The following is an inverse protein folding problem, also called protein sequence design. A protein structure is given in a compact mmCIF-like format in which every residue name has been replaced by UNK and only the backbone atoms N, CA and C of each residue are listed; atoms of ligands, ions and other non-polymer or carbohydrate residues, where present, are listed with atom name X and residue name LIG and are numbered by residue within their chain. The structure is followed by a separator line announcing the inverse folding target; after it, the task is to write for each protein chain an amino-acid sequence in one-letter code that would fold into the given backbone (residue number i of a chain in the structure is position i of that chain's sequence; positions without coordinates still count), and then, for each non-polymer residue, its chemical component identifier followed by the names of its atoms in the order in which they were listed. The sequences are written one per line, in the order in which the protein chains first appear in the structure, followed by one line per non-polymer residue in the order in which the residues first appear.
data_IF_147384598513
#
_entry.id   IF_147384598513
#
_cell.length_a   1.000
_cell.length_b   1.000
_cell.length_c   1.000
_cell.angle_alpha   90.00
_cell.angle_beta   90.00
_cell.angle_gamma   90.00
#
_symmetry.space_group_name_H-M   'P 1'
#
loop_
_entity.id
_entity.type
_entity.pdbx_description
1 polymer ?
#
# COMPACT_ATOMS: atom_id res chain seq x y z
N UNK A 1 11.00 5.36 -7.32
CA UNK A 1 11.09 3.69 -7.10
C UNK A 1 9.36 3.29 -7.64
N UNK A 2 8.49 2.14 -8.21
CA UNK A 2 7.43 2.29 -7.60
C UNK A 2 6.48 2.25 -6.58
N UNK A 3 7.17 1.87 -5.25
CA UNK A 3 6.64 1.88 -4.06
C UNK A 3 6.46 3.36 -4.21
N UNK A 4 7.04 4.01 -4.34
CA UNK A 4 7.12 5.65 -3.89
C UNK A 4 6.12 6.26 -4.51
N UNK A 5 5.56 5.67 -5.73
CA UNK A 5 4.40 6.14 -6.38
C UNK A 5 3.25 5.89 -5.69
N UNK A 6 3.19 4.80 -5.37
CA UNK A 6 1.87 4.04 -4.48
C UNK A 6 2.49 5.00 -3.12
N UNK A 7 3.11 5.11 -2.52
CA UNK A 7 3.11 6.05 -1.38
C UNK A 7 2.21 7.31 -1.75
N UNK A 8 2.33 8.04 -2.77
CA UNK A 8 1.75 9.01 -3.26
C UNK A 8 1.15 9.25 -3.44
N UNK A 9 -0.03 8.34 -3.95
CA UNK A 9 -1.52 7.95 -4.32
C UNK A 9 -2.07 8.09 -2.99
N UNK A 10 -1.32 6.98 -2.02
CA UNK A 10 -1.52 6.87 -0.46
C UNK A 10 -1.32 8.34 0.44
N UNK A 11 -1.39 9.35 -0.46
CA UNK A 11 -1.13 10.68 0.03
C UNK A 11 -0.26 10.84 1.42
N UNK A 12 0.39 10.14 1.19
CA UNK A 12 1.67 9.73 2.22
C UNK A 12 3.10 11.21 1.43
N UNK A 13 3.71 11.81 2.12
CA UNK A 13 4.29 13.34 2.31
C UNK A 13 5.64 12.40 1.56
N UNK A 14 6.12 12.99 0.48
CA UNK A 14 7.29 12.92 -0.13
C UNK A 14 8.61 13.78 0.63
N UNK A 15 8.46 14.68 1.02
CA UNK A 15 9.85 15.55 2.09
C UNK A 15 9.25 15.99 3.24
N UNK A 16 10.66 15.62 4.16
CA UNK A 16 10.75 16.97 5.54
C UNK A 16 11.09 17.52 5.39
N UNK A 17 10.91 18.50 6.91
CA UNK A 17 12.22 19.88 6.64
C UNK A 17 12.91 19.11 7.56
N UNK A 18 14.55 19.30 7.14
CA UNK A 18 15.42 18.65 8.28
C UNK A 18 16.59 20.03 8.60
N UNK A 19 17.16 20.06 10.01
CA UNK A 19 17.72 21.19 9.82
C UNK A 19 18.83 20.66 10.14
N UNK A 20 20.13 21.43 9.22
CA UNK A 20 21.55 21.12 9.67
C UNK A 20 21.49 21.14 11.13
N UNK A 21 22.84 20.61 11.66
CA UNK A 21 23.19 20.88 13.12
C UNK A 21 24.57 21.75 12.88
N UNK A 22 25.46 21.66 11.86
CA UNK A 22 25.72 22.84 12.14
C UNK A 22 25.65 24.09 11.71
N UNK A 23 24.89 24.44 10.74
CA UNK A 23 24.70 25.74 10.22
C UNK A 23 23.21 26.27 11.11
N UNK A 24 22.44 25.45 11.61
CA UNK A 24 21.23 25.48 11.75
C UNK A 24 20.41 25.90 10.61
N UNK A 25 20.66 25.90 9.81
CA UNK A 25 19.65 25.96 8.43
C UNK A 25 18.62 24.88 8.18
N UNK A 26 17.92 25.33 8.04
CA UNK A 26 16.65 24.61 7.33
C UNK A 26 16.76 24.01 5.70
N UNK A 27 16.41 22.61 5.86
CA UNK A 27 16.21 22.28 4.18
C UNK A 27 15.52 21.66 3.88
N UNK A 28 14.62 21.44 2.58
CA UNK A 28 13.78 20.31 2.58
C UNK A 28 14.56 18.87 2.12
N UNK A 29 14.11 17.65 2.25
CA UNK A 29 14.71 16.52 2.08
C UNK A 29 13.95 15.76 1.50
N UNK A 30 13.95 14.89 0.67
CA UNK A 30 12.95 13.74 0.04
C UNK A 30 13.14 12.82 0.98
N UNK A 31 12.22 11.95 0.96
CA UNK A 31 12.05 10.93 2.08
C UNK A 31 11.91 9.41 1.47
N UNK A 32 12.90 8.77 1.56
CA UNK A 32 13.50 7.32 1.21
C UNK A 32 11.58 6.37 1.06
N UNK A 33 11.41 5.74 0.63
CA UNK A 33 10.74 4.28 0.54
C UNK A 33 10.18 3.94 1.74
N UNK A 34 11.21 3.42 2.79
CA UNK A 34 10.96 2.94 3.98
C UNK A 34 10.59 4.06 5.01
N UNK A 35 11.08 5.50 5.14
CA UNK A 35 10.54 5.95 5.77
C UNK A 35 8.58 6.51 5.14
N UNK A 36 8.61 6.38 4.27
CA UNK A 36 7.39 6.62 3.81
C UNK A 36 6.45 5.37 4.58
N UNK A 37 7.13 4.24 4.17
CA UNK A 37 6.11 3.01 4.23
C UNK A 37 6.06 2.79 5.95
N UNK A 38 7.05 3.26 6.68
CA UNK A 38 6.94 3.11 8.31
C UNK A 38 5.47 4.38 8.79
N UNK A 39 5.54 5.38 7.76
CA UNK A 39 4.65 6.14 8.06
C UNK A 39 2.94 6.00 7.47
N UNK A 40 2.84 5.64 6.90
CA UNK A 40 2.00 4.81 5.91
C UNK A 40 1.41 3.30 6.75
N UNK A 41 2.33 2.34 7.25
CA UNK A 41 1.82 1.56 8.68
C UNK A 41 0.86 2.35 9.50
N UNK A 42 0.88 3.44 10.11
CA UNK A 42 -0.32 4.09 11.09
C UNK A 42 -1.50 3.87 10.79
N UNK A 43 -1.50 3.47 8.97
CA UNK A 43 -3.12 3.84 8.55
C UNK A 43 -3.27 2.53 7.59
N UNK A 44 -2.59 1.42 7.47
CA UNK A 44 -2.77 0.43 6.90
C UNK A 44 -1.66 -0.72 7.01
N UNK A 45 -1.26 -0.77 8.12
CA UNK A 45 -0.16 -2.02 8.87
C UNK A 45 -0.15 -2.81 8.03
N UNK A 46 -0.69 -3.61 7.76
CA UNK A 46 -0.76 -4.88 7.14
C UNK A 46 -0.12 -4.75 5.51
N UNK A 47 -0.88 -3.49 5.37
CA UNK A 47 -0.21 -3.68 3.47
C UNK A 47 1.48 -2.72 4.03
N UNK A 48 1.83 -1.92 4.55
CA UNK A 48 3.16 -1.56 4.93
C UNK A 48 3.97 -2.91 5.14
N UNK A 49 3.69 -3.48 6.11
CA UNK A 49 4.69 -4.80 6.09
C UNK A 49 4.49 -5.64 5.00
N UNK A 50 3.55 -5.83 3.71
CA UNK A 50 3.64 -6.55 2.85
C UNK A 50 5.31 -5.49 1.53
N UNK A 51 4.73 -4.18 1.36
CA UNK A 51 5.44 -3.51 0.93
C UNK A 51 6.99 -2.99 1.06
N UNK A 52 6.96 -3.50 2.43
CA UNK A 52 8.27 -3.12 3.11
C UNK A 52 9.43 -4.49 2.72
N UNK A 53 8.63 -6.11 2.56
CA UNK A 53 9.19 -7.18 2.04
C UNK A 53 9.69 -7.00 0.56
N UNK A 54 8.55 -6.08 -0.25
CA UNK A 54 8.53 -6.41 -1.56
C UNK A 54 9.64 -5.35 -1.78
N UNK A 55 10.07 -4.18 -0.80
CA UNK A 55 11.70 -3.13 -1.07
C UNK A 55 12.79 -4.25 -0.58
N UNK A 56 12.74 -4.68 0.06
CA UNK A 56 13.94 -5.71 0.70
C UNK A 56 14.49 -6.32 -0.51
N UNK A 57 13.70 -7.15 -1.15
CA UNK A 57 13.93 -7.75 -2.26
C UNK A 57 13.96 -7.01 -3.44
N UNK A 58 13.77 -6.02 -3.73
CA UNK A 58 13.88 -5.08 -4.82
C UNK A 58 15.56 -4.55 -4.23
N UNK A 59 15.55 -3.99 -3.51
CA UNK A 59 17.05 -3.23 -2.66
C UNK A 59 18.06 -4.59 -3.15
N UNK A 60 17.92 -5.76 -2.99
CA UNK A 60 19.08 -7.09 -3.06
C UNK A 60 19.07 -6.87 -4.46
N UNK A 61 17.84 -6.92 -5.29
CA UNK A 61 18.43 -6.80 -6.75
C UNK A 61 19.31 -6.24 -7.15
N UNK A 62 19.79 -4.72 -6.58
CA UNK A 62 19.79 -3.56 -7.22
C UNK A 62 21.24 -3.19 -6.58
N UNK A 63 21.73 -4.01 -5.60
CA UNK A 63 23.09 -3.71 -4.72
C UNK A 63 23.94 -5.17 -4.63
N UNK A 64 23.31 -6.06 -4.55
CA UNK A 64 23.86 -7.51 -4.40
C UNK A 64 23.46 -8.32 -5.58
N UNK A 65 24.84 -8.94 -6.19
CA UNK A 65 24.55 -9.87 -7.20
C UNK A 65 23.92 -10.85 -6.45
N UNK A 66 22.99 -11.54 -6.62
CA UNK A 66 22.25 -12.87 -5.96
C UNK A 66 20.78 -13.14 -5.86
N UNK A 67 20.01 -12.70 -6.85
CA UNK A 67 18.69 -12.25 -6.21
C UNK A 67 18.53 -13.73 -7.72
N UNK A 68 17.61 -14.69 -7.26
CA UNK A 68 17.49 -15.95 -8.00
C UNK A 68 16.02 -15.84 -8.97
N UNK A 69 15.32 -16.18 -9.84
CA UNK A 69 14.06 -15.84 -10.31
C UNK A 69 12.97 -16.41 -9.38
N UNK A 70 13.06 -17.05 -8.43
CA UNK A 70 12.50 -17.22 -7.25
C UNK A 70 11.38 -16.30 -6.36
N UNK A 71 13.19 -15.40 -6.46
CA UNK A 71 12.90 -14.37 -5.57
C UNK A 71 12.25 -13.78 -6.18
N UNK A 72 12.57 -13.06 -7.03
CA UNK A 72 11.23 -11.89 -8.17
C UNK A 72 10.00 -12.25 -8.24
N UNK A 73 10.11 -13.47 -8.27
CA UNK A 73 8.53 -13.90 -8.51
C UNK A 73 7.61 -13.78 -6.98
N UNK A 74 8.01 -14.33 -5.92
CA UNK A 74 7.80 -13.85 -4.83
C UNK A 74 7.57 -12.41 -4.33
N UNK A 75 8.47 -11.91 -4.50
CA UNK A 75 8.51 -9.88 -4.53
C UNK A 75 7.23 -9.86 -5.98
N UNK A 76 7.38 -10.10 -7.10
CA UNK A 76 5.99 -9.99 -7.91
C UNK A 76 4.36 -10.25 -7.38
N UNK A 77 4.51 -11.55 -6.42
CA UNK A 77 3.52 -11.83 -5.96
C UNK A 77 2.88 -10.96 -4.62
N UNK A 78 3.84 -10.57 -3.78
CA UNK A 78 3.84 -9.95 -2.31
C UNK A 78 3.43 -8.79 -3.19
N UNK A 79 3.80 -7.77 -3.89
CA UNK A 79 3.29 -6.59 -4.63
C UNK A 79 2.07 -7.11 -5.11
N UNK A 80 1.76 -7.86 -6.13
CA UNK A 80 0.49 -8.04 -6.53
C UNK A 80 -0.84 -7.83 -5.26
N UNK A 81 -0.23 -8.88 -4.11
CA UNK A 81 -0.85 -8.43 -3.00
C UNK A 81 -1.22 -7.31 -2.40
N UNK A 82 -0.43 -6.69 -2.00
CA UNK A 82 -0.30 -5.44 -1.86
C UNK A 82 -1.67 -4.75 -2.29
N UNK A 83 -1.29 -4.56 -3.82
CA UNK A 83 -2.18 -3.87 -4.65
C UNK A 83 -3.74 -4.64 -4.94
N UNK A 84 -4.41 -5.43 -4.22
CA UNK A 84 -5.54 -6.14 -4.04
C UNK A 84 -5.46 -5.44 -2.67
N UNK A 85 -5.05 -5.78 -1.66
CA UNK A 85 -5.67 -4.93 -0.28
C UNK A 85 -5.51 -3.21 -0.79
N UNK A 86 -5.09 -2.38 -1.57
CA UNK A 86 -5.17 -1.08 -1.61
C UNK A 86 -6.39 -1.34 -2.79
N UNK A 87 -6.51 -1.72 -3.53
CA UNK A 87 -7.26 -1.19 -4.50
C UNK A 87 -8.86 -2.25 -4.23
N UNK A 88 -8.90 -3.85 -4.48
CA UNK A 88 -9.36 -4.41 -4.96
C UNK A 88 -11.29 -3.64 -4.35
N UNK A 89 -12.15 -3.53 -5.12
CA UNK A 89 -12.98 -3.21 -4.94
C UNK A 89 -13.83 -3.90 -4.12
N UNK A 90 -13.94 -5.40 -4.50
CA UNK A 90 -14.84 -5.87 -3.51
C UNK A 90 -14.70 -6.29 -2.25
N UNK A 91 -13.38 -5.92 -1.65
CA UNK A 91 -13.38 -5.79 -0.11
C UNK A 91 -14.12 -4.56 0.27
N UNK A 92 -14.04 -2.97 -0.52
CA UNK A 92 -15.13 -2.13 -0.98
C UNK A 92 -16.37 -1.98 -0.66
N UNK A 93 -16.82 -2.96 -1.16
CA UNK A 93 -18.59 -3.86 -1.44
C UNK A 93 -18.74 -4.15 -0.68
N UNK A 94 -18.14 -5.06 -0.03
CA UNK A 94 -17.97 -5.77 1.45
C UNK A 94 -18.79 -5.09 2.34
N UNK A 95 -17.13 -4.12 2.82
CA UNK A 95 -17.64 -3.39 3.85
C UNK A 95 -18.63 -2.38 4.01
N UNK A 96 -18.67 -1.96 2.48
CA UNK A 96 -20.09 -0.83 2.35
C UNK A 96 -21.55 -2.19 2.78
N UNK A 97 -21.82 -3.50 2.31
CA UNK A 97 -22.58 -4.27 3.06
C UNK A 97 -22.40 -4.74 4.34
N UNK A 98 -21.06 -4.86 5.13
CA UNK A 98 -21.16 -5.06 6.53
C UNK A 98 -21.83 -3.50 7.05
N UNK A 99 -21.54 -2.28 6.87
CA UNK A 99 -21.92 -1.45 7.29
C UNK A 99 -23.40 -1.23 7.55
N UNK A 100 -24.17 -1.68 5.83
CA UNK A 100 -25.94 -1.80 5.77
C UNK A 100 -26.13 -2.54 6.19
N UNK A 101 -25.58 -3.91 6.56
CA UNK A 101 -25.95 -5.03 7.76
C UNK A 101 -26.02 -4.39 9.32
N UNK A 102 -25.08 -4.01 9.57
CA UNK A 102 -24.85 -3.11 10.95
C UNK A 102 -25.74 -2.06 11.59
N UNK A 103 -26.10 -1.28 10.16
CA UNK A 103 -26.80 -0.31 10.64
C UNK A 103 -28.40 -0.64 10.23
N UNK A 104 -28.84 -1.75 9.80
CA UNK A 104 -30.14 -2.43 9.68
C UNK A 104 -30.40 -3.11 11.02
N UNK A 105 -29.64 -3.75 11.56
CA UNK A 105 -29.51 -4.52 12.87
C UNK A 105 -29.97 -6.22 12.15
N UNK A 106 -29.86 -5.71 10.88
CA UNK A 106 -30.74 -7.14 10.05
C UNK A 106 -30.37 -7.45 8.40
N UNK A 107 -30.87 -8.39 7.81
CA UNK A 107 -30.60 -8.79 6.10
C UNK A 107 -30.22 -7.53 5.61
N UNK A 108 -29.38 -7.20 4.88
CA UNK A 108 -29.33 -5.64 3.57
C UNK A 108 -30.05 -6.23 2.56
N UNK A 109 -30.52 -5.68 1.73
CA UNK A 109 -31.39 -5.92 0.47
C UNK A 109 -30.36 -6.27 -0.73
N UNK A 110 -30.36 -7.47 -1.30
CA UNK A 110 -29.01 -7.72 -2.36
C UNK A 110 -29.49 -6.96 -3.52
N UNK A 111 -28.34 -6.04 -3.81
CA UNK A 111 -28.66 -5.58 -5.43
C UNK A 111 -29.28 -6.53 -6.44
N UNK A 112 -30.48 -6.65 -6.96
CA UNK A 112 -31.11 -7.71 -7.61
C UNK A 112 -30.18 -7.23 -9.18
N UNK A 113 -29.23 -8.03 -9.54
CA UNK A 113 -29.14 -8.24 -11.33
C UNK A 113 -30.31 -8.12 -11.72
N UNK A 114 -30.48 -7.18 -12.78
CA UNK A 114 -31.76 -7.42 -13.74
C UNK A 114 -31.39 -8.24 -14.86
N UNK A 115 -32.11 -8.95 -14.18
CA UNK A 115 -32.53 -10.39 -15.39
C UNK A 115 -33.00 -9.57 -16.44
N UNK A 116 -31.85 -9.96 -17.82
CA UNK A 116 -31.96 -9.81 -18.80
C UNK A 116 -33.08 -11.24 -19.35
N UNK A 117 -34.46 -10.33 -19.67
CA UNK A 117 -35.28 -11.33 -20.22
C UNK A 117 -35.43 -11.43 -21.41
N UNK A 118 -35.20 -12.70 -22.02
CA UNK A 118 -34.89 -13.55 -23.54
C UNK A 118 -35.89 -12.48 -24.42
#
# INVERSE_FOLDING_TARGET
MAIEELMTAQNVTKTRIVTNQQTQKRHRRHRMADERIKEFARTKPDVADVLLAVKWIGNSGSHESGLSAHDVLEGAQMFSHALRLLYDPSQSELLRRVALVNKRRGPAPRKTVARSRP
#
